data_IF_496476518188
#
_entry.id   IF_496476518188
#
_cell.length_a   1.000
_cell.length_b   1.000
_cell.length_c   1.000
_cell.angle_alpha   90.00
_cell.angle_beta   90.00
_cell.angle_gamma   90.00
#
_symmetry.space_group_name_H-M   'P 1'
#
loop_
_entity.id
_entity.type
_entity.pdbx_description
1 polymer ?
#
# COMPACT_ATOMS: atom_id res chain seq x y z
N UNK A 1 -9.81 -13.27 -8.35
CA UNK A 1 -9.64 -14.80 -6.99
C UNK A 1 -10.54 -14.47 -6.16
N UNK A 2 -11.25 -15.23 -5.69
CA UNK A 2 -12.08 -15.17 -4.55
C UNK A 2 -11.74 -14.79 -3.23
N UNK A 3 -12.29 -13.81 -2.02
CA UNK A 3 -11.83 -13.56 -1.09
C UNK A 3 -11.09 -14.46 -0.42
N UNK A 4 -11.53 -15.76 -0.18
CA UNK A 4 -11.21 -16.68 0.60
C UNK A 4 -10.09 -17.30 0.69
N UNK A 5 -9.58 -16.80 -0.75
CA UNK A 5 -8.27 -17.93 -1.01
C UNK A 5 -7.06 -16.74 -1.08
N UNK A 6 -7.28 -15.42 -1.21
CA UNK A 6 -6.51 -14.88 -0.69
C UNK A 6 -5.31 -14.84 0.09
N UNK A 7 -5.11 -15.41 1.46
CA UNK A 7 -4.49 -15.64 2.25
C UNK A 7 -3.74 -16.84 2.39
N UNK A 8 -3.96 -17.89 1.42
CA UNK A 8 -3.86 -18.72 1.28
C UNK A 8 -2.66 -18.63 -0.48
N UNK A 9 -2.82 -17.87 -1.37
CA UNK A 9 -1.94 -17.90 -2.03
C UNK A 9 -1.10 -16.64 -1.52
N UNK A 10 -1.30 -16.33 -0.70
CA UNK A 10 -0.40 -14.93 -0.33
C UNK A 10 1.27 -15.91 0.72
N UNK A 11 0.23 -16.93 1.22
CA UNK A 11 1.15 -17.83 2.05
C UNK A 11 2.27 -18.96 1.03
N UNK A 12 1.38 -19.01 -0.11
CA UNK A 12 2.07 -19.75 -1.21
C UNK A 12 3.35 -18.96 -1.52
N UNK A 13 3.39 -17.41 -2.06
CA UNK A 13 4.34 -16.63 -2.11
C UNK A 13 5.55 -16.57 -0.93
N UNK A 14 4.82 -16.77 0.57
CA UNK A 14 5.79 -16.36 1.48
C UNK A 14 6.40 -18.10 1.50
N UNK A 15 6.53 -18.88 1.18
CA UNK A 15 6.59 -20.26 1.00
C UNK A 15 7.37 -20.40 0.24
N UNK A 16 7.73 -19.82 -1.13
CA UNK A 16 7.66 -20.16 -2.39
C UNK A 16 9.15 -19.26 -2.69
N UNK A 17 8.69 -17.86 -2.91
CA UNK A 17 9.36 -16.82 -3.31
C UNK A 17 9.18 -16.46 -4.77
N UNK A 18 8.05 -16.97 -5.07
CA UNK A 18 7.83 -17.04 -7.18
C UNK A 18 6.74 -16.13 -6.64
N UNK A 19 6.48 -15.27 -7.34
CA UNK A 19 6.08 -14.07 -8.31
C UNK A 19 5.09 -14.73 -9.41
N UNK A 20 3.94 -14.07 -9.89
CA UNK A 20 3.03 -14.40 -10.79
C UNK A 20 3.45 -14.74 -11.98
N UNK A 21 4.95 -13.88 -12.33
CA UNK A 21 6.20 -14.10 -13.31
C UNK A 21 6.98 -14.98 -13.17
N UNK A 22 6.73 -15.82 -12.11
CA UNK A 22 7.52 -16.88 -11.89
C UNK A 22 9.12 -16.30 -11.31
N UNK A 23 9.32 -15.05 -11.36
CA UNK A 23 10.61 -14.42 -11.06
C UNK A 23 10.91 -15.39 -9.37
N UNK A 24 11.76 -15.19 -8.97
CA UNK A 24 11.99 -15.88 -7.48
C UNK A 24 12.97 -14.44 -7.02
N UNK A 25 12.50 -14.70 -5.61
CA UNK A 25 13.15 -14.18 -4.72
C UNK A 25 13.56 -15.10 -3.23
N UNK A 26 14.73 -14.02 -2.72
CA UNK A 26 15.07 -14.23 -1.91
C UNK A 26 14.23 -13.99 -0.73
N UNK A 27 13.65 -14.75 0.45
CA UNK A 27 12.76 -14.01 1.56
C UNK A 27 13.30 -13.99 2.86
N UNK A 28 13.82 -12.71 3.74
CA UNK A 28 14.65 -13.38 4.52
C UNK A 28 13.59 -12.38 5.97
N UNK A 29 13.21 -12.94 6.73
CA UNK A 29 12.37 -11.95 8.04
C UNK A 29 13.64 -11.69 8.76
N UNK A 30 13.57 -10.00 9.43
CA UNK A 30 14.44 -9.06 9.98
C UNK A 30 13.06 -8.95 11.03
N UNK A 31 14.20 -8.58 11.82
CA UNK A 31 13.27 -8.18 12.84
C UNK A 31 13.91 -6.43 13.56
N UNK A 32 13.53 -5.66 13.31
CA UNK A 32 14.05 -4.02 13.78
C UNK A 32 13.58 -3.28 14.84
N UNK A 33 14.24 -2.66 15.80
CA UNK A 33 13.71 -2.39 16.89
C UNK A 33 13.64 -1.21 16.17
N UNK A 34 13.00 -0.38 17.09
CA UNK A 34 11.92 1.23 16.49
C UNK A 34 12.49 1.84 17.30
N UNK A 35 13.05 3.01 16.61
CA UNK A 35 13.86 3.51 17.36
C UNK A 35 13.35 4.57 18.48
N UNK A 36 14.48 4.73 19.55
CA UNK A 36 13.10 5.43 20.94
C UNK A 36 12.12 4.82 21.25
N UNK A 37 12.43 3.47 21.19
CA UNK A 37 10.84 2.45 21.79
C UNK A 37 11.19 1.16 22.25
N UNK A 38 10.49 0.47 22.77
CA UNK A 38 10.55 -0.63 23.37
C UNK A 38 9.79 -1.95 22.25
N UNK A 39 9.30 -0.93 21.39
CA UNK A 39 8.79 -2.29 20.16
C UNK A 39 9.84 -2.73 18.95
N UNK A 40 9.33 -3.69 18.64
CA UNK A 40 10.34 -4.08 17.40
C UNK A 40 9.31 -4.10 16.30
N UNK A 41 9.83 -4.27 15.21
CA UNK A 41 8.53 -4.34 13.53
C UNK A 41 9.54 -5.96 13.13
N UNK A 42 8.87 -6.91 12.40
CA UNK A 42 9.43 -7.88 11.60
C UNK A 42 9.14 -7.29 10.20
N UNK A 43 10.11 -7.25 9.24
CA UNK A 43 10.01 -7.07 7.78
C UNK A 43 10.49 -8.25 7.52
N UNK A 44 9.58 -8.80 6.01
CA UNK A 44 10.26 -9.56 5.32
C UNK A 44 11.21 -9.03 3.82
N UNK A 45 12.57 -9.20 4.13
CA UNK A 45 13.36 -8.52 3.39
C UNK A 45 12.79 -9.67 1.77
N UNK A 46 12.58 -8.82 0.80
CA UNK A 46 11.90 -9.43 -0.36
C UNK A 46 13.10 -8.67 -1.51
N UNK A 47 14.35 -9.76 -1.58
CA UNK A 47 15.48 -9.61 -3.06
C UNK A 47 15.21 -10.15 -4.01
N UNK A 48 15.34 -10.14 -5.26
CA UNK A 48 15.62 -10.73 -6.37
C UNK A 48 16.52 -11.55 -6.36
N UNK A 49 16.50 -12.88 -6.61
CA UNK A 49 17.65 -14.23 -6.39
C UNK A 49 18.57 -13.60 -7.01
N UNK A 50 18.14 -13.12 -8.48
CA UNK A 50 19.48 -12.61 -9.53
C UNK A 50 20.04 -11.25 -8.82
N UNK A 51 19.73 -10.75 -7.80
CA UNK A 51 20.04 -9.39 -7.41
C UNK A 51 20.15 -8.08 -7.87
N UNK A 52 18.70 -8.18 -8.94
CA UNK A 52 18.31 -7.34 -9.94
C UNK A 52 17.92 -5.75 -9.08
N UNK A 53 18.23 -5.02 -8.97
CA UNK A 53 17.83 -3.55 -8.58
C UNK A 53 17.14 -2.45 -9.32
N UNK A 54 16.93 -2.73 -10.46
CA UNK A 54 16.38 -1.97 -11.83
C UNK A 54 15.11 -1.22 -11.66
N UNK A 55 14.44 -2.07 -10.27
CA UNK A 55 13.27 -1.11 -9.60
C UNK A 55 13.17 0.04 -9.06
N UNK A 56 14.25 0.21 -8.68
CA UNK A 56 14.81 1.70 -7.66
C UNK A 56 15.87 2.46 -7.90
N UNK A 57 16.05 3.52 -7.64
CA UNK A 57 17.25 4.24 -7.83
C UNK A 57 18.18 4.14 -6.41
N UNK A 58 19.39 3.97 -6.01
CA UNK A 58 19.86 3.33 -5.06
C UNK A 58 20.98 5.00 -4.82
N UNK A 59 19.80 5.86 -4.78
CA UNK A 59 20.03 7.34 -4.47
C UNK A 59 19.50 7.92 -3.31
N UNK A 60 19.84 8.26 -1.73
CA UNK A 60 19.52 8.78 -0.53
C UNK A 60 18.98 10.17 -0.47
N UNK A 61 17.39 9.85 -0.28
CA UNK A 61 17.08 11.21 -0.20
C UNK A 61 16.04 11.56 1.13
N UNK A 62 16.15 12.62 1.39
CA UNK A 62 15.56 13.45 2.50
C UNK A 62 13.74 12.86 2.44
N UNK A 63 13.88 12.40 3.34
CA UNK A 63 11.92 12.13 3.68
C UNK A 63 11.15 12.77 4.50
N UNK A 64 10.04 13.04 3.92
CA UNK A 64 8.99 14.20 4.46
C UNK A 64 7.79 13.44 4.66
N UNK A 65 7.15 12.69 3.91
CA UNK A 65 5.82 12.17 3.88
C UNK A 65 6.02 10.22 3.93
N UNK A 66 4.95 10.19 4.55
CA UNK A 66 4.64 8.76 4.01
C UNK A 66 3.58 8.84 3.38
N UNK A 67 3.32 7.70 2.36
CA UNK A 67 2.16 7.85 1.25
C UNK A 67 1.43 6.83 1.52
N UNK A 68 0.15 6.33 1.34
CA UNK A 68 -0.47 5.20 1.28
C UNK A 68 -1.04 5.25 0.32
N UNK A 69 -0.56 3.67 -0.24
CA UNK A 69 -1.65 3.48 -1.82
C UNK A 69 -2.13 1.74 -1.48
N UNK A 70 -3.04 1.35 -2.58
CA UNK A 70 -3.42 0.38 -2.55
C UNK A 70 -3.17 -0.38 -3.89
N UNK A 71 -3.31 -1.53 -3.80
CA UNK A 71 -2.29 -2.06 -5.25
C UNK A 71 -3.63 -2.45 -6.36
N UNK A 72 -4.62 -2.65 -6.16
CA UNK A 72 -5.28 -3.20 -7.09
C UNK A 72 -5.34 -4.26 -7.89
N UNK A 73 -4.52 -5.25 -6.92
CA UNK A 73 -3.98 -6.64 -7.19
C UNK A 73 -4.21 -7.81 -6.35
N UNK A 74 -3.23 -8.80 -6.16
CA UNK A 74 -3.25 -9.74 -5.13
C UNK A 74 -1.34 -9.71 -5.43
N UNK A 75 -1.13 -10.22 -4.21
CA UNK A 75 0.47 -10.03 -3.67
C UNK A 75 1.44 -10.79 -5.17
N UNK A 76 1.08 -11.43 -5.44
CA UNK A 76 2.08 -12.19 -6.20
C UNK A 76 2.44 -10.98 -7.57
N UNK A 77 1.23 -11.13 -7.95
CA UNK A 77 0.97 -9.57 -9.27
C UNK A 77 1.84 -8.48 -9.15
N UNK A 78 1.20 -8.23 -7.67
CA UNK A 78 1.77 -6.74 -6.47
C UNK A 78 3.05 -6.91 -7.07
N UNK A 79 3.73 -7.52 -5.90
CA UNK A 79 5.10 -7.62 -6.33
C UNK A 79 5.53 -7.95 -7.70
N UNK A 80 5.30 -8.33 -8.48
CA UNK A 80 6.16 -8.51 -9.64
C UNK A 80 5.42 -7.67 -10.97
N UNK A 81 4.70 -6.46 -10.72
CA UNK A 81 4.68 -5.42 -11.58
C UNK A 81 6.20 -4.25 -10.55
N UNK A 82 5.57 -4.22 -9.08
CA UNK A 82 6.26 -2.82 -8.33
C UNK A 82 8.05 -3.39 -8.52
N UNK A 83 8.45 -4.59 -8.99
CA UNK A 83 10.10 -5.55 -9.49
C UNK A 83 10.23 -5.36 -10.74
N UNK A 84 9.11 -4.56 -11.40
CA UNK A 84 9.36 -4.81 -13.43
C UNK A 84 9.92 -3.68 -13.66
N UNK A 85 10.52 -2.55 -13.44
CA UNK A 85 10.68 -1.43 -13.36
C UNK A 85 10.73 -0.17 -12.82
N UNK A 86 11.00 0.56 -13.01
CA UNK A 86 11.31 2.11 -12.17
C UNK A 86 10.18 2.71 -11.78
N UNK A 87 8.78 1.59 -11.36
CA UNK A 87 7.70 2.16 -10.52
C UNK A 87 7.71 1.03 -9.67
N UNK A 88 8.03 1.36 -8.74
CA UNK A 88 8.19 0.87 -7.63
C UNK A 88 7.56 1.62 -5.89
N UNK A 89 7.75 0.93 -4.88
CA UNK A 89 7.68 1.46 -3.51
C UNK A 89 8.73 0.25 -2.55
N UNK A 90 9.24 0.90 -1.68
CA UNK A 90 9.73 -0.11 -0.03
C UNK A 90 8.81 -1.12 0.18
N UNK A 91 7.48 -0.82 0.39
CA UNK A 91 6.90 -1.47 1.17
C UNK A 91 5.73 -2.04 0.49
N UNK A 92 5.45 -3.38 0.95
CA UNK A 92 3.94 -3.75 0.70
C UNK A 92 3.59 -4.78 1.68
N UNK A 93 2.04 -4.41 2.26
CA UNK A 93 1.98 -5.31 3.19
C UNK A 93 0.41 -6.17 2.40
N UNK A 94 0.80 -7.38 2.78
CA UNK A 94 -0.24 -8.56 2.29
C UNK A 94 -1.47 -8.29 3.39
N UNK A 95 -2.11 -9.50 3.02
CA UNK A 95 -3.82 -9.73 3.72
C UNK A 95 -3.22 -9.99 5.13
N UNK A 96 -2.67 -11.18 5.50
CA UNK A 96 -2.05 -11.58 6.12
C UNK A 96 -1.08 -10.85 7.22
N UNK A 97 -0.87 -9.90 6.90
CA UNK A 97 -0.14 -8.56 7.44
C UNK A 97 1.32 -8.83 7.54
N UNK A 98 2.08 -9.57 6.21
CA UNK A 98 3.21 -9.39 6.41
C UNK A 98 4.00 -8.26 5.30
N UNK A 99 5.08 -7.75 5.56
CA UNK A 99 5.50 -6.44 5.42
C UNK A 99 6.61 -6.56 4.61
N UNK A 100 6.36 -7.32 3.05
CA UNK A 100 7.49 -7.31 2.13
C UNK A 100 8.26 -6.02 2.17
N UNK A 101 9.67 -5.72 2.20
CA UNK A 101 10.42 -5.03 1.73
C UNK A 101 11.25 -4.69 0.64
N UNK A 102 10.77 -4.48 -0.69
CA UNK A 102 11.93 -4.57 -1.93
C UNK A 102 13.04 -4.00 -1.62
N UNK A 103 13.48 -2.69 -1.21
CA UNK A 103 14.49 -2.08 -1.30
C UNK A 103 14.48 -1.06 -0.23
N UNK A 104 16.10 -0.48 0.19
CA UNK A 104 15.95 0.00 1.57
C UNK A 104 15.15 1.74 1.99
N UNK A 105 14.21 1.57 2.54
CA UNK A 105 13.62 3.25 1.89
C UNK A 105 13.89 4.49 2.12
N UNK A 106 15.94 4.22 2.29
CA UNK A 106 16.23 5.52 1.98
C UNK A 106 16.49 5.87 1.18
N UNK A 107 16.24 4.41 0.14
CA UNK A 107 16.43 5.01 -1.62
C UNK A 107 14.78 5.56 -2.13
N UNK A 108 14.95 5.42 -3.28
CA UNK A 108 13.66 5.98 -4.09
C UNK A 108 13.06 4.97 -5.40
N UNK A 109 11.81 5.08 -5.77
CA UNK A 109 11.37 4.80 -6.98
C UNK A 109 10.14 5.72 -7.13
N UNK A 110 9.57 5.71 -8.30
CA UNK A 110 8.78 6.53 -8.78
C UNK A 110 7.52 6.15 -8.70
N UNK A 111 6.49 6.27 -7.57
CA UNK A 111 4.94 5.88 -7.30
C UNK A 111 4.00 6.46 -7.01
N UNK A 112 4.04 7.99 -7.35
CA UNK A 112 3.57 9.41 -7.44
C UNK A 112 3.00 9.41 -8.72
N UNK A 113 3.34 9.00 -9.91
CA UNK A 113 3.30 9.35 -10.85
C UNK A 113 2.77 10.63 -11.76
N UNK A 114 2.57 11.01 -12.89
CA UNK A 114 2.90 11.87 -13.94
C UNK A 114 1.65 12.84 -13.46
N UNK A 115 1.57 13.97 -12.89
CA UNK A 115 0.28 15.07 -13.06
C UNK A 115 0.61 15.15 -11.60
N UNK A 116 1.20 14.53 -10.63
CA UNK A 116 1.06 14.59 -9.33
C UNK A 116 1.53 15.86 -9.08
N UNK A 117 0.72 16.90 -7.60
CA UNK A 117 1.20 17.78 -7.51
C UNK A 117 2.67 18.08 -6.62
N UNK A 118 3.29 19.05 -7.18
CA UNK A 118 4.44 18.97 -6.91
C UNK A 118 5.77 18.28 -7.59
N UNK A 119 5.31 17.40 -8.36
CA UNK A 119 6.03 16.55 -9.56
C UNK A 119 6.43 15.28 -9.38
N UNK A 120 6.08 14.28 -10.36
CA UNK A 120 6.62 12.99 -9.98
C UNK A 120 7.79 12.51 -9.22
N UNK A 121 8.92 13.31 -9.83
CA UNK A 121 10.27 13.04 -9.15
C UNK A 121 10.62 13.29 -8.01
N UNK A 122 9.94 14.87 -7.48
CA UNK A 122 10.24 15.88 -6.29
C UNK A 122 9.54 14.79 -5.32
N UNK A 123 8.29 14.60 -5.72
CA UNK A 123 7.29 13.61 -4.23
C UNK A 123 7.62 12.27 -4.75
N UNK A 124 8.16 11.61 -5.37
CA UNK A 124 8.46 9.85 -5.20
C UNK A 124 9.99 10.25 -4.21
N UNK A 125 10.91 11.13 -4.51
CA UNK A 125 12.31 11.34 -3.53
C UNK A 125 11.72 11.72 -2.25
N UNK A 126 10.59 12.85 -1.66
CA UNK A 126 9.89 12.99 -0.52
C UNK A 126 9.50 11.83 -0.06
N UNK A 127 8.21 11.41 -0.86
CA UNK A 127 7.62 9.68 -0.35
C UNK A 127 8.17 8.60 -0.03
N UNK A 128 7.87 8.14 1.43
CA UNK A 128 8.02 6.71 1.12
C UNK A 128 6.64 6.09 0.93
N UNK A 129 6.64 5.71 0.06
CA UNK A 129 5.51 4.63 -0.65
C UNK A 129 5.37 3.01 0.17
N UNK A 130 3.99 3.04 0.49
CA UNK A 130 2.90 2.10 1.32
C UNK A 130 1.91 1.21 0.36
N UNK A 131 2.38 0.08 -0.59
CA UNK A 131 1.32 -0.38 -1.24
C UNK A 131 0.40 -1.14 0.09
N UNK A 132 -0.55 -1.44 0.22
CA UNK A 132 -1.36 -2.00 0.96
C UNK A 132 -2.27 -3.28 -0.26
N UNK A 133 -1.81 -4.45 -0.31
CA UNK A 133 -2.37 -5.11 -1.07
C UNK A 133 -3.85 -5.30 -1.36
N UNK A 134 -4.72 -5.21 -2.26
CA UNK A 134 -6.04 -4.51 -1.67
C UNK A 134 -6.51 -4.83 -3.14
N UNK A 135 -7.45 -5.08 -3.59
CA UNK A 135 -8.45 -5.06 -5.01
C UNK A 135 -9.29 -3.57 -5.32
N UNK A 136 -9.07 -2.73 -3.85
CA UNK A 136 -9.66 -1.70 -4.02
C UNK A 136 -11.18 -1.73 -4.34
N UNK A 137 -11.42 -0.75 -5.54
CA UNK A 137 -13.09 -0.80 -5.59
C UNK A 137 -13.17 -2.27 -6.75
N UNK A 138 -14.66 -2.07 -6.31
CA UNK A 138 -15.42 -3.85 -6.89
C UNK A 138 -16.49 -2.91 -7.45
N UNK A 139 -16.83 -3.98 -8.71
CA UNK A 139 -18.32 -3.90 -9.26
C UNK A 139 -19.33 -4.77 -9.17
N UNK A 140 -20.87 -4.54 -8.85
CA UNK A 140 -21.64 -5.50 -8.99
C UNK A 140 -22.12 -6.09 -10.36
N UNK A 141 -21.77 -7.44 -10.28
CA UNK A 141 -22.34 -8.32 -11.42
C UNK A 141 -23.09 -9.57 -10.41
N UNK A 142 -24.19 -9.21 -11.39
CA UNK A 142 -25.75 -10.14 -10.49
C UNK A 142 -25.09 -10.12 -9.20
N UNK A 143 -25.13 -11.17 -9.08
CA UNK A 143 -25.07 -11.49 -7.13
C UNK A 143 -23.73 -11.70 -6.91
N UNK A 144 -23.05 -11.60 -7.28
CA UNK A 144 -20.81 -11.35 -7.46
C UNK A 144 -20.57 -9.42 -7.72
N UNK A 145 -19.73 -9.22 -6.38
CA UNK A 145 -18.85 -8.17 -7.08
C UNK A 145 -17.20 -8.86 -7.34
N UNK A 146 -17.02 -8.45 -8.68
CA UNK A 146 -15.60 -8.56 -9.71
C UNK A 146 -14.97 -7.36 -9.82
N UNK A 147 -13.88 -7.51 -9.80
CA UNK A 147 -12.51 -6.57 -9.25
C UNK A 147 -13.08 -5.58 -10.69
N UNK A 148 -12.62 -4.31 -11.02
CA UNK A 148 -13.08 -3.29 -11.67
C UNK A 148 -11.90 -3.65 -13.34
N UNK A 149 -11.06 -4.11 -13.40
CA UNK A 149 -10.21 -4.93 -14.94
C UNK A 149 -10.98 -6.42 -15.19
N UNK A 150 -11.73 -7.06 -14.55
CA UNK A 150 -12.03 -7.90 -15.01
C UNK A 150 -13.70 -8.70 -14.59
N UNK A 151 -14.57 -8.94 -15.55
CA UNK A 151 -15.60 -9.34 -14.62
C UNK A 151 -15.43 -11.22 -14.75
N UNK A 152 -14.97 -11.36 -15.05
CA UNK A 152 -14.43 -12.59 -14.82
C UNK A 152 -14.09 -13.11 -13.32
N UNK A 153 -13.08 -12.21 -12.87
CA UNK A 153 -12.03 -12.20 -11.58
C UNK A 153 -13.27 -11.84 -10.75
N UNK A 154 -14.38 -13.04 -10.05
CA UNK A 154 -14.94 -12.75 -8.84
C UNK A 154 -14.24 -12.60 -7.88
N UNK A 155 -14.30 -11.55 -7.19
CA UNK A 155 -14.11 -11.52 -5.56
C UNK A 155 -14.86 -11.93 -4.40
N UNK A 156 -16.15 -11.72 -3.97
CA UNK A 156 -17.31 -12.65 -3.37
C UNK A 156 -18.39 -12.26 -3.97
N UNK A 157 -19.20 -13.15 -3.49
CA UNK A 157 -20.62 -12.57 -3.46
C UNK A 157 -21.43 -11.72 -2.68
N UNK A 158 -22.37 -11.00 -2.77
CA UNK A 158 -22.93 -10.13 -2.22
C UNK A 158 -23.84 -10.66 -0.83
N UNK A 159 -23.73 -11.80 -0.54
CA UNK A 159 -23.81 -12.60 1.04
C UNK A 159 -22.55 -12.64 1.77
N UNK A 160 -21.64 -12.44 1.32
CA UNK A 160 -20.17 -12.33 1.99
C UNK A 160 -19.36 -10.67 2.53
N UNK A 161 -20.85 -10.49 2.90
CA UNK A 161 -20.05 -8.86 3.45
C UNK A 161 -19.21 -9.19 4.48
N UNK A 162 -18.35 -9.97 4.88
CA UNK A 162 -16.87 -9.58 5.50
C UNK A 162 -16.03 -9.45 4.91
N UNK A 163 -16.13 -9.28 3.17
CA UNK A 163 -15.57 -9.12 2.46
C UNK A 163 -15.43 -7.83 1.67
N UNK A 164 -16.19 -7.21 2.06
CA UNK A 164 -16.79 -5.89 1.28
C UNK A 164 -17.27 -4.90 2.24
N UNK A 165 -17.01 -3.43 2.01
CA UNK A 165 -17.86 -2.86 2.56
C UNK A 165 -18.73 -1.81 1.63
N UNK A 166 -20.02 -1.77 1.58
CA UNK A 166 -21.15 -0.83 1.13
C UNK A 166 -21.06 0.21 1.32
N UNK A 167 -20.49 1.48 0.77
CA UNK A 167 -20.55 2.69 0.97
C UNK A 167 -22.02 3.19 1.03
N UNK A 168 -22.56 3.96 1.78
CA UNK A 168 -23.70 4.94 1.70
C UNK A 168 -23.99 6.14 0.52
N UNK A 169 -22.68 6.40 0.11
CA UNK A 169 -22.54 7.14 -1.20
C UNK A 169 -21.43 6.90 -1.73
N UNK A 170 -21.51 6.77 -2.93
CA UNK A 170 -20.26 6.45 -4.14
C UNK A 170 -19.32 7.41 -4.02
N UNK A 171 -18.17 6.41 -3.54
CA UNK A 171 -16.50 7.52 -3.87
C UNK A 171 -15.94 7.11 -4.97
N UNK A 172 -15.50 8.02 -6.10
CA UNK A 172 -15.21 8.17 -7.17
C UNK A 172 -15.67 6.80 -8.24
N UNK A 173 -16.96 7.12 -8.07
CA UNK A 173 -18.10 6.59 -8.85
C UNK A 173 -18.63 4.88 -8.38
N UNK A 174 -17.21 4.60 -7.33
CA UNK A 174 -17.69 3.07 -6.53
C UNK A 174 -18.74 3.11 -5.51
N UNK A 175 -19.55 2.20 -5.39
CA UNK A 175 -20.15 1.73 -4.45
C UNK A 175 -19.94 0.56 -3.35
N UNK A 176 -18.89 -0.07 -3.49
CA UNK A 176 -18.10 -1.33 -3.43
C UNK A 176 -16.95 -1.82 -3.05
N UNK A 177 -16.45 -1.60 -2.10
CA UNK A 177 -14.95 -1.88 -1.68
C UNK A 177 -14.56 -2.59 -0.72
N UNK A 178 -13.43 -3.49 -1.28
CA UNK A 178 -12.73 -4.55 -1.16
C UNK A 178 -12.03 -4.26 1.04
N UNK A 179 -12.28 -4.95 1.86
CA UNK A 179 -12.33 -4.61 3.16
C UNK A 179 -10.59 -4.94 3.38
N UNK A 180 -10.75 -4.07 4.25
CA UNK A 180 -8.95 -4.65 4.64
C UNK A 180 -9.00 -5.17 5.86
N UNK A 181 -7.67 -6.19 5.91
CA UNK A 181 -7.61 -7.01 7.13
C UNK A 181 -7.57 -6.37 8.53
N UNK A 182 -7.81 -7.08 9.74
CA UNK A 182 -6.89 -6.78 10.95
C UNK A 182 -5.10 -6.25 10.67
N UNK A 183 -4.68 -7.66 10.46
CA UNK A 183 -4.14 -7.72 10.44
C UNK A 183 -2.56 -6.99 9.14
N UNK A 184 -3.66 -6.06 8.29
CA UNK A 184 -3.03 -4.95 7.41
C UNK A 184 -3.24 -3.64 8.58
N UNK A 185 -4.03 -3.58 8.94
CA UNK A 185 -4.04 -2.34 9.81
C UNK A 185 -3.09 -2.09 10.95
N UNK A 186 -2.91 -3.65 11.51
CA UNK A 186 -1.72 -3.73 12.66
C UNK A 186 -0.22 -3.54 11.77
N UNK A 187 -0.15 -4.25 10.32
CA UNK A 187 1.11 -3.47 10.11
C UNK A 187 1.05 -2.45 9.86
N UNK A 188 0.48 -1.89 8.91
CA UNK A 188 0.51 -0.17 8.39
C UNK A 188 0.41 0.08 9.72
N UNK A 189 -0.06 0.67 10.72
CA UNK A 189 0.29 1.29 12.24
C UNK A 189 1.50 0.75 12.99
N UNK A 190 2.59 -0.70 12.24
CA UNK A 190 3.64 -0.22 13.04
C UNK A 190 5.15 -0.06 12.22
N UNK A 191 4.37 0.06 10.74
CA UNK A 191 5.68 0.58 9.76
C UNK A 191 5.54 1.75 9.87
N UNK A 192 4.09 3.03 10.23
CA UNK A 192 3.90 4.12 10.36
C UNK A 192 4.99 4.13 11.40
N UNK A 193 4.79 3.95 12.69
CA UNK A 193 5.34 4.09 13.67
C UNK A 193 7.17 3.62 13.57
N UNK A 194 7.33 2.62 12.88
CA UNK A 194 9.04 2.74 12.40
C UNK A 194 8.95 3.80 11.73
N UNK A 195 8.78 4.30 10.68
CA UNK A 195 9.06 4.83 9.87
C UNK A 195 9.48 6.04 10.47
N UNK A 196 7.78 6.64 11.21
CA UNK A 196 8.22 8.25 12.05
C UNK A 196 9.38 8.28 12.54
N UNK A 197 9.28 7.43 13.84
CA UNK A 197 10.58 7.40 14.45
C UNK A 197 12.00 7.35 13.59
N UNK A 198 12.17 6.54 12.29
CA UNK A 198 13.69 6.36 11.93
C UNK A 198 13.92 7.42 10.78
N UNK A 199 12.91 8.27 10.60
CA UNK A 199 13.20 9.65 9.57
C UNK A 199 12.71 11.44 10.48
N UNK A 200 12.46 10.93 11.45
CA UNK A 200 11.60 11.92 12.71
C UNK A 200 10.77 12.94 11.95
N UNK A 201 9.91 11.94 11.36
CA UNK A 201 8.29 12.74 10.94
C UNK A 201 7.20 12.77 11.81
N UNK A 202 6.47 12.99 12.20
CA UNK A 202 5.40 13.50 12.94
C UNK A 202 4.39 12.49 12.22
N UNK A 203 3.87 11.36 13.21
CA UNK A 203 2.28 11.20 13.17
C UNK A 203 1.18 11.84 13.55
N UNK A 204 1.19 12.52 12.12
CA UNK A 204 -0.11 13.64 11.53
C UNK A 204 -0.34 13.00 10.52
N UNK A 205 -2.00 12.78 10.85
CA UNK A 205 -2.30 12.06 9.41
C UNK A 205 -3.98 13.44 9.57
N UNK A 206 -4.40 13.59 7.85
CA UNK A 206 -4.53 14.77 7.43
C UNK A 206 -6.53 14.28 8.20
N UNK A 207 -6.79 15.42 8.80
CA UNK A 207 -8.28 15.74 8.68
C UNK A 207 -9.28 15.50 8.10
N UNK A 208 -10.12 14.60 8.35
CA UNK A 208 -11.09 13.73 7.72
C UNK A 208 -11.56 14.16 6.68
N UNK A 209 -11.62 15.28 6.78
CA UNK A 209 -12.77 16.00 5.59
C UNK A 209 -11.13 16.06 4.24
N UNK A 210 -9.76 15.70 4.39
CA UNK A 210 -8.87 16.16 3.64
C UNK A 210 -8.27 14.61 3.64
N UNK A 211 -8.83 14.13 3.89
CA UNK A 211 -7.97 12.39 3.33
C UNK A 211 -8.33 11.90 2.39
N UNK A 212 -9.68 12.41 1.37
CA UNK A 212 -10.32 11.99 0.01
C UNK A 212 -10.06 12.65 -0.96
N UNK A 213 -9.56 13.85 -0.77
CA UNK A 213 -9.47 15.16 -1.84
C UNK A 213 -8.04 15.46 -2.07
N UNK A 214 -7.56 16.00 -2.70
CA UNK A 214 -6.74 16.85 -3.51
C UNK A 214 -6.84 17.87 -2.27
N UNK A 215 -5.15 18.18 -1.76
CA UNK A 215 -4.81 18.96 -1.06
C UNK A 215 -4.91 20.66 -2.14
N UNK A 216 -4.63 21.50 -1.14
CA UNK A 216 -3.74 22.94 -2.27
C UNK A 216 -2.58 22.75 -2.00
N UNK A 217 -2.03 23.29 -2.78
CA UNK A 217 -0.25 22.83 -2.96
C UNK A 217 0.46 23.60 -2.34
N UNK A 218 0.20 24.81 -1.36
CA UNK A 218 1.25 25.09 -0.85
C UNK A 218 1.04 24.38 0.86
N UNK A 219 -0.07 23.60 0.95
CA UNK A 219 -0.46 22.99 2.45
C UNK A 219 0.29 21.73 2.04
N UNK A 220 0.42 20.69 0.48
CA UNK A 220 1.02 19.72 0.60
C UNK A 220 2.79 19.52 0.73
N UNK A 221 3.20 21.03 0.07
CA UNK A 221 4.52 21.09 0.06
C UNK A 221 5.55 20.90 1.70
N UNK A 222 4.11 22.03 2.53
CA UNK A 222 4.83 22.02 3.57
C UNK A 222 4.46 20.87 4.54
N UNK A 223 3.15 19.93 4.25
CA UNK A 223 3.00 18.79 5.30
C UNK A 223 4.25 17.95 5.54
N UNK A 224 4.44 17.21 6.65
CA UNK A 224 5.37 16.30 6.81
C UNK A 224 4.29 14.85 7.61
N UNK A 225 4.34 13.77 7.73
CA UNK A 225 3.39 12.71 8.18
C UNK A 225 3.28 11.97 6.89
N UNK A 226 2.04 11.34 7.17
CA UNK A 226 0.61 10.24 6.77
C UNK A 226 -0.32 10.87 5.10
N UNK A 227 -0.07 10.22 4.73
CA UNK A 227 -1.07 11.21 3.10
C UNK A 227 -1.43 9.62 2.49
N UNK A 228 -2.41 10.29 1.44
CA UNK A 228 -2.71 8.82 0.51
C UNK A 228 -2.21 9.84 -0.57
N UNK A 229 -2.55 8.49 -2.07
CA UNK A 229 -2.32 9.13 -3.45
C UNK A 229 -3.44 10.33 -3.96
N UNK A 230 -4.32 10.29 -3.13
CA UNK A 230 -5.33 11.26 -3.72
C UNK A 230 -5.50 13.16 -3.16
N UNK A 231 -4.36 12.84 -2.43
CA UNK A 231 -3.98 14.15 -1.92
C UNK A 231 -3.26 15.00 -2.68
N UNK A 232 -2.85 14.38 -3.53
CA UNK A 232 -1.49 14.85 -4.80
C UNK A 232 -2.36 14.72 -6.51
N UNK A 233 -3.25 13.72 -6.52
CA UNK A 233 -3.73 13.24 -7.81
C UNK A 233 -5.10 12.57 -7.89
N UNK A 234 -6.00 13.61 -8.52
CA UNK A 234 -7.28 13.77 -8.78
C UNK A 234 -8.27 12.52 -9.72
N UNK A 235 -7.11 11.97 -10.54
CA UNK A 235 -7.34 10.55 -10.94
C UNK A 235 -7.18 9.63 -10.47
N UNK A 236 -6.75 9.67 -9.02
CA UNK A 236 -6.72 8.52 -7.90
C UNK A 236 -7.65 8.05 -6.87
N UNK A 237 -7.72 6.95 -6.40
CA UNK A 237 -8.60 6.15 -5.68
C UNK A 237 -8.23 5.39 -4.13
N UNK A 238 -6.91 5.37 -4.34
CA UNK A 238 -6.22 5.02 -2.96
C UNK A 238 -6.36 6.14 -1.94
N UNK A 239 -6.48 5.70 -0.69
CA UNK A 239 -6.60 4.60 -0.26
C UNK A 239 -8.16 3.87 -0.21
N UNK A 240 -9.23 4.91 -0.58
CA UNK A 240 -10.38 4.53 -0.99
C UNK A 240 -10.61 5.00 0.64
N UNK A 241 -12.30 4.89 0.46
CA UNK A 241 -13.32 5.24 1.54
C UNK A 241 -14.09 4.10 2.62
N UNK A 242 -13.09 2.88 1.92
CA UNK A 242 -13.76 1.77 2.80
C UNK A 242 -12.37 1.56 3.73
N UNK A 243 -11.46 2.26 3.98
CA UNK A 243 -10.39 2.97 5.13
C UNK A 243 -10.50 3.20 6.18
N UNK A 244 -10.54 2.06 7.61
CA UNK A 244 -11.31 2.84 8.35
C UNK A 244 -10.09 3.21 9.28
N UNK A 245 -9.83 4.93 9.24
CA UNK A 245 -8.72 5.67 9.64
C UNK A 245 -8.74 5.83 10.98
N UNK A 246 -10.28 5.95 11.80
CA UNK A 246 -9.47 5.40 12.89
C UNK A 246 -9.07 4.72 13.79
N UNK A 247 -9.53 3.49 13.44
CA UNK A 247 -8.82 2.28 13.64
C UNK A 247 -7.11 2.45 13.28
N UNK A 248 -6.45 3.05 12.76
CA UNK A 248 -5.51 3.27 12.35
C UNK A 248 -5.11 4.35 13.30
N UNK A 249 -5.72 5.65 13.44
CA UNK A 249 -4.84 6.84 14.27
C UNK A 249 -5.41 6.10 15.56
N UNK A 250 -6.15 5.53 15.80
CA UNK A 250 -5.82 5.02 17.70
C UNK A 250 -5.16 4.02 17.36
N UNK A 251 -3.80 3.23 16.88
CA UNK A 251 -2.84 2.30 17.07
C UNK A 251 -1.47 2.52 16.58
N UNK A 252 -1.67 4.14 16.37
CA UNK A 252 -0.28 4.72 15.83
C UNK A 252 0.47 5.22 17.05
#
# INVERSE_FOLDING_TARGET
>A
MKAASIVSHENSFQTNGVDSNGKKFILKEVTVKIPNSTESITLMDCVRDNKDKSYYFEEETTKRKIMLHYTMGYLKGDIATLTKGHVSVPFVIGRNGNIYNLFPSKYWSYHVGPGAMGGNTAMSKECIGIEISNIGPLVKNGTNLVTTYSKEDVYCSLDETQYYTKLPTKYRGFEYYANYTEAQYKATAQLIKFLCAKYNLPKVILPELGRYDIMNANDFTKLKGVITHVNCRKDKTDIGAAFDWQRLINSI
#
